data_IF_381542278739
#
_entry.id   IF_381542278739
#
_cell.length_a   1.000
_cell.length_b   1.000
_cell.length_c   1.000
_cell.angle_alpha   90.00
_cell.angle_beta   90.00
_cell.angle_gamma   90.00
#
_symmetry.space_group_name_H-M   'P 1'
#
loop_
_entity.id
_entity.type
_entity.pdbx_description
1 polymer ?
#
# COMPACT_ATOMS: atom_id res chain seq x y z
N UNK A 1 6.11 21.81 -3.18
CA UNK A 1 5.54 21.32 -1.93
C UNK A 1 5.91 19.92 -1.70
N UNK A 2 6.47 19.12 -1.24
CA UNK A 2 6.92 17.75 -1.31
C UNK A 2 5.34 17.13 -0.50
N UNK A 3 4.90 15.83 -1.13
CA UNK A 3 3.76 14.90 0.05
C UNK A 3 4.49 14.23 1.16
N UNK A 4 3.76 14.34 1.62
CA UNK A 4 3.61 12.83 3.45
C UNK A 4 3.08 12.33 3.44
N UNK A 5 2.99 11.29 3.05
CA UNK A 5 1.84 9.82 3.01
C UNK A 5 2.18 9.16 4.32
N UNK A 6 0.61 8.33 4.57
CA UNK A 6 1.11 7.57 5.57
C UNK A 6 0.52 6.17 5.18
N UNK A 7 0.80 5.04 5.40
CA UNK A 7 1.02 3.88 5.11
C UNK A 7 0.39 2.90 6.45
N UNK A 8 -0.55 2.11 6.49
CA UNK A 8 -0.96 1.26 7.71
C UNK A 8 -2.02 2.06 8.81
N UNK A 9 -2.42 3.64 8.15
CA UNK A 9 -3.56 3.73 8.77
C UNK A 9 -4.24 2.77 9.37
N UNK A 10 -5.12 3.12 10.68
CA UNK A 10 -6.72 2.07 10.82
C UNK A 10 -7.76 2.32 10.19
N UNK A 11 -8.14 1.08 9.30
CA UNK A 11 -9.50 1.41 8.12
C UNK A 11 -8.74 1.31 6.77
N UNK A 12 -7.78 1.49 6.43
CA UNK A 12 -6.60 1.65 5.28
C UNK A 12 -6.64 -0.14 4.68
N UNK A 13 -7.24 -0.18 3.96
CA UNK A 13 -6.93 -2.00 2.92
C UNK A 13 -5.57 -1.68 2.24
N UNK A 14 -5.41 -2.94 1.29
CA UNK A 14 -4.71 -3.27 0.72
C UNK A 14 -5.15 -2.51 -0.81
N UNK A 15 -6.53 -2.59 -1.14
CA UNK A 15 -7.16 -1.98 -2.17
C UNK A 15 -6.96 -0.13 -1.94
N UNK A 16 -6.91 0.58 -0.61
CA UNK A 16 -7.20 1.76 -0.65
C UNK A 16 -5.63 2.07 -0.88
N UNK A 17 -4.94 1.39 -0.64
CA UNK A 17 -3.30 1.94 -0.76
C UNK A 17 -2.96 1.45 -2.11
N UNK A 18 -3.75 0.31 -2.69
CA UNK A 18 -3.48 0.16 -4.36
C UNK A 18 -4.30 1.74 -5.31
N UNK A 19 -5.54 2.02 -4.71
CA UNK A 19 -5.99 3.83 -5.23
C UNK A 19 -5.09 4.96 -4.94
N UNK A 20 -4.74 4.55 -4.05
CA UNK A 20 -3.51 5.93 -3.50
C UNK A 20 -2.40 5.90 -4.44
N UNK A 21 -2.01 4.44 -4.61
CA UNK A 21 -0.58 4.10 -5.87
C UNK A 21 -0.74 4.86 -6.94
N UNK A 22 -2.43 4.55 -7.17
CA UNK A 22 -2.82 4.57 -8.86
C UNK A 22 -2.89 5.98 -8.48
N UNK A 23 -3.43 6.96 -7.86
CA UNK A 23 -3.78 8.30 -8.12
C UNK A 23 -2.73 9.20 -7.87
N UNK A 24 -1.58 8.60 -7.14
CA UNK A 24 -0.12 8.90 -7.10
C UNK A 24 0.61 9.40 -8.29
N UNK A 25 0.38 7.71 -9.27
CA UNK A 25 1.05 7.77 -10.81
C UNK A 25 0.05 8.72 -11.40
N UNK A 26 -1.14 9.02 -11.20
CA UNK A 26 -1.58 9.79 -12.59
C UNK A 26 -1.99 11.04 -12.33
N UNK A 27 -1.52 11.93 -11.08
CA UNK A 27 -1.55 13.58 -10.66
C UNK A 27 0.04 13.94 -10.37
N UNK A 28 0.74 13.51 -10.49
CA UNK A 28 1.86 13.22 -9.73
C UNK A 28 2.01 13.40 -8.47
N UNK A 29 2.87 13.99 -7.69
CA UNK A 29 3.03 13.70 -6.22
C UNK A 29 3.76 12.38 -5.31
N UNK A 30 4.63 11.57 -6.34
CA UNK A 30 5.54 10.35 -5.95
C UNK A 30 6.33 11.36 -5.04
N UNK A 31 6.65 10.51 -3.76
CA UNK A 31 7.52 11.06 -2.89
C UNK A 31 8.06 9.83 -1.89
N UNK A 32 9.59 10.11 -1.81
CA UNK A 32 10.06 8.95 -0.62
C UNK A 32 9.46 9.19 0.85
N UNK A 33 8.95 10.68 1.26
CA UNK A 33 8.19 10.80 2.06
C UNK A 33 7.04 9.61 3.14
N UNK A 34 6.99 8.88 2.99
CA UNK A 34 6.02 7.66 3.79
C UNK A 34 6.15 7.27 4.88
N UNK A 35 5.64 7.62 5.57
CA UNK A 35 5.90 6.76 7.28
C UNK A 35 4.69 5.82 7.55
N UNK A 36 5.11 4.43 8.07
CA UNK A 36 4.05 3.72 8.82
C UNK A 36 3.48 4.30 9.96
N UNK A 37 2.21 4.42 10.00
CA UNK A 37 1.36 4.38 11.13
C UNK A 37 2.12 3.72 12.11
N UNK A 38 2.18 4.49 13.29
CA UNK A 38 2.58 4.14 14.44
C UNK A 38 1.41 4.55 15.83
N UNK A 39 0.89 3.71 16.81
CA UNK A 39 0.10 4.35 17.50
C UNK A 39 0.58 4.60 18.72
N UNK A 40 0.33 5.81 18.50
CA UNK A 40 0.55 7.36 19.88
C UNK A 40 -0.80 7.52 20.81
N UNK A 41 0.43 7.32 21.68
CA UNK A 41 -0.97 7.56 22.57
C UNK A 41 -1.60 9.20 22.68
N UNK A 42 -2.72 8.92 23.27
CA UNK A 42 -3.81 9.87 23.06
C UNK A 42 -4.53 10.54 21.77
N UNK A 43 -4.39 9.33 20.78
CA UNK A 43 -4.96 9.45 19.43
C UNK A 43 -6.11 8.75 18.98
N UNK A 44 -7.22 9.07 17.76
CA UNK A 44 -8.06 8.28 17.88
C UNK A 44 -7.62 7.40 17.16
N UNK A 45 -6.80 7.65 15.96
CA UNK A 45 -5.87 6.49 15.43
C UNK A 45 -5.44 5.16 16.48
N UNK A 46 -5.26 5.57 17.15
CA UNK A 46 -4.35 4.90 18.30
C UNK A 46 -6.00 3.95 18.89
N UNK A 47 -6.66 4.28 19.13
CA UNK A 47 -7.91 3.81 19.82
C UNK A 47 -8.54 3.00 18.58
N UNK A 48 -8.93 3.50 17.34
CA UNK A 48 -8.81 2.37 16.34
C UNK A 48 -8.17 1.37 16.14
N UNK A 49 -7.15 1.64 16.39
CA UNK A 49 -5.95 0.29 16.14
C UNK A 49 -6.00 -0.72 17.31
N UNK A 50 -6.46 -0.28 18.65
CA UNK A 50 -6.47 -0.96 19.67
C UNK A 50 -8.04 -1.72 19.39
N UNK A 51 -9.10 -1.28 19.59
CA UNK A 51 -10.03 -1.34 19.62
C UNK A 51 -10.46 -2.21 17.90
N UNK A 52 -10.30 -1.61 16.88
CA UNK A 52 -10.46 -2.76 15.79
C UNK A 52 -12.05 -1.51 15.27
N UNK A 53 -12.70 -0.61 16.29
CA UNK A 53 -13.55 -0.43 15.96
C UNK A 53 -13.29 1.82 15.62
N UNK A 54 -14.68 2.16 14.73
CA UNK A 54 -14.59 3.38 14.45
C UNK A 54 -15.27 3.80 15.83
N UNK A 55 -14.52 4.51 16.04
CA UNK A 55 -14.85 5.42 17.58
C UNK A 55 -16.10 6.46 17.58
N UNK A 56 -16.55 7.21 16.44
CA UNK A 56 -17.67 7.85 16.12
C UNK A 56 -18.94 6.99 15.52
N UNK A 57 -18.65 5.64 15.13
CA UNK A 57 -19.82 5.03 14.48
C UNK A 57 -20.00 3.80 15.32
N UNK A 58 -18.80 3.39 15.78
CA UNK A 58 -18.70 1.90 16.85
C UNK A 58 -18.69 0.75 15.55
N UNK A 59 -18.78 1.04 14.16
CA UNK A 59 -18.23 -0.34 13.45
C UNK A 59 -16.96 -1.24 13.36
N UNK A 60 -17.11 -1.50 13.30
CA UNK A 60 -15.58 -2.62 13.02
C UNK A 60 -15.22 -1.78 11.68
N UNK A 61 -13.78 -1.76 12.25
CA UNK A 61 -12.90 -1.17 10.60
C UNK A 61 -11.21 -2.29 10.88
N UNK A 62 -11.39 -2.48 9.68
CA UNK A 62 -10.06 -3.02 9.06
C UNK A 62 -8.68 -2.61 9.96
N UNK A 63 -8.07 -3.29 10.23
CA UNK A 63 -6.41 -2.71 11.32
C UNK A 63 -5.02 -3.56 10.73
N UNK A 64 -4.78 -3.51 9.52
CA UNK A 64 -3.59 -4.18 9.61
C UNK A 64 -2.26 -4.28 10.63
N UNK A 65 -2.40 -5.21 11.20
CA UNK A 65 -0.80 -5.42 12.38
C UNK A 65 -0.04 -6.08 12.00
N UNK A 66 -0.14 -6.90 10.67
CA UNK A 66 0.93 -8.50 10.59
C UNK A 66 2.01 -7.32 9.91
N UNK A 67 2.86 -7.72 9.94
CA UNK A 67 4.20 -7.24 9.87
C UNK A 67 3.88 -7.37 8.29
N UNK A 68 3.89 -8.27 7.48
CA UNK A 68 3.74 -8.51 6.04
C UNK A 68 3.34 -7.40 5.45
N UNK A 69 1.79 -7.61 5.82
CA UNK A 69 0.80 -6.65 5.57
C UNK A 69 0.81 -5.24 5.55
N UNK A 70 1.80 -4.62 6.37
CA UNK A 70 2.19 -3.23 6.35
C UNK A 70 3.08 -2.96 5.76
N UNK A 71 4.05 -4.26 5.53
CA UNK A 71 5.47 -3.92 4.32
C UNK A 71 4.81 -3.84 3.31
N UNK A 72 3.30 -4.82 2.88
CA UNK A 72 2.68 -4.61 1.08
C UNK A 72 2.03 -3.36 1.35
N UNK A 73 1.59 -2.41 2.02
CA UNK A 73 0.53 -1.21 2.41
C UNK A 73 2.00 -0.18 2.14
N UNK A 74 2.94 -0.13 2.56
CA UNK A 74 4.19 0.59 2.39
C UNK A 74 4.66 0.36 0.77
N UNK A 75 5.14 -0.72 0.76
CA UNK A 75 5.49 -1.33 -0.79
C UNK A 75 4.71 -0.47 -2.01
N UNK A 76 3.49 -0.20 -1.24
CA UNK A 76 2.63 0.34 -2.92
C UNK A 76 2.85 1.49 -2.87
N UNK A 77 3.10 2.74 -1.90
CA UNK A 77 3.63 3.86 -2.24
C UNK A 77 4.67 3.90 -2.65
N UNK A 78 6.19 2.82 -2.50
CA UNK A 78 7.17 3.07 -3.13
C UNK A 78 7.56 1.89 -4.34
N UNK A 79 6.24 1.78 -5.22
CA UNK A 79 6.24 0.77 -6.09
C UNK A 79 6.88 1.35 -6.90
N UNK A 80 7.36 2.51 -7.52
CA UNK A 80 9.00 1.93 -8.09
C UNK A 80 9.96 1.56 -7.98
N UNK A 81 10.08 1.05 -6.92
CA UNK A 81 11.58 0.41 -6.33
C UNK A 81 11.50 -0.60 -6.23
N UNK A 82 12.82 -1.48 -7.20
CA UNK A 82 12.65 -2.50 -7.26
C UNK A 82 12.91 -3.50 -6.39
N UNK A 83 13.49 -3.16 -4.73
CA UNK A 83 13.16 -3.79 -4.54
C UNK A 83 12.08 -4.07 -3.63
N UNK A 84 10.95 -3.70 -3.73
CA UNK A 84 9.47 -3.56 -3.23
C UNK A 84 9.06 -4.36 -4.47
N UNK A 85 9.82 -4.80 -5.59
CA UNK A 85 8.60 -5.50 -6.50
C UNK A 85 8.41 -7.23 -6.44
N UNK A 86 8.52 -8.07 -5.08
CA UNK A 86 8.23 -9.04 -4.56
C UNK A 86 6.96 -8.55 -3.61
N UNK A 87 6.86 -7.83 -2.78
CA UNK A 87 5.98 -6.93 -1.94
C UNK A 87 4.14 -6.32 -2.69
N UNK A 88 5.00 -5.79 -3.82
CA UNK A 88 3.98 -4.90 -4.51
C UNK A 88 2.92 -5.50 -5.45
N UNK A 89 3.76 -6.89 -6.09
CA UNK A 89 3.45 -8.11 -6.67
C UNK A 89 2.26 -8.97 -5.79
N UNK A 90 2.79 -9.25 -4.96
CA UNK A 90 2.12 -10.13 -3.68
C UNK A 90 0.86 -9.22 -3.28
N UNK A 91 0.88 -7.87 -3.40
CA UNK A 91 -0.45 -7.16 -2.44
C UNK A 91 -1.09 -6.89 -3.80
N UNK A 92 -0.84 -6.68 -4.84
CA UNK A 92 -1.46 -6.66 -6.45
C UNK A 92 -2.30 -8.43 -6.33
N UNK A 93 -1.97 -9.23 -6.27
CA UNK A 93 -2.21 -10.79 -6.83
C UNK A 93 -3.07 -10.86 -5.72
N UNK A 94 -3.32 -10.25 -4.18
CA UNK A 94 -4.03 -10.81 -3.13
C UNK A 94 -5.27 -9.63 -3.64
N UNK A 95 -5.28 -8.63 -3.67
CA UNK A 95 -6.39 -7.36 -4.20
C UNK A 95 -7.01 -7.98 -5.46
N UNK A 96 -6.47 -9.04 -6.22
CA UNK A 96 -7.36 -9.19 -7.50
C UNK A 96 -6.72 -8.10 -8.48
N UNK A 97 -6.04 -7.28 -8.29
CA UNK A 97 -5.33 -5.93 -9.43
C UNK A 97 -4.64 -6.62 -10.03
N UNK A 98 -3.95 -7.90 -10.74
CA UNK A 98 -3.05 -7.76 -11.62
C UNK A 98 -2.91 -7.19 -13.03
N UNK A 99 -4.35 -6.63 -13.24
CA UNK A 99 -4.42 -5.49 -14.24
C UNK A 99 -3.60 -4.24 -14.60
N UNK A 100 -2.59 -3.84 -13.15
CA UNK A 100 -1.72 -3.20 -12.53
C UNK A 100 -0.13 -3.58 -12.68
N UNK A 101 0.00 -4.88 -13.64
CA UNK A 101 1.65 -5.59 -13.56
C UNK A 101 1.09 -5.27 -14.98
N UNK A 102 2.17 -5.07 -15.73
CA UNK A 102 2.52 -4.66 -17.60
C UNK A 102 3.54 -3.65 -17.59
N UNK A 103 3.08 -3.64 -19.20
CA UNK A 103 4.38 -2.55 -19.64
C UNK A 103 3.43 -1.37 -20.23
N UNK A 104 1.76 -1.45 -19.60
CA UNK A 104 0.87 0.07 -20.50
C UNK A 104 1.65 0.83 -19.09
N UNK A 105 1.11 2.21 -19.74
CA UNK A 105 1.47 4.01 -18.62
C UNK A 105 0.96 3.53 -17.52
N UNK A 106 -0.31 2.68 -17.87
CA UNK A 106 -1.37 2.56 -16.14
C UNK A 106 -0.82 1.53 -15.53
N UNK A 107 -0.18 1.09 -15.67
CA UNK A 107 0.83 -0.02 -14.65
C UNK A 107 1.26 0.02 -13.83
N UNK A 108 1.43 -0.10 -12.57
CA UNK A 108 2.42 0.40 -11.37
C UNK A 108 3.77 -0.69 -11.57
N UNK A 109 3.68 -1.95 -11.76
CA UNK A 109 4.74 -2.38 -11.93
C UNK A 109 4.89 -3.36 -13.21
N UNK A 110 6.25 -3.44 -13.90
CA UNK A 110 6.38 -4.05 -14.98
C UNK A 110 6.52 -5.18 -14.91
N UNK A 111 6.05 -6.35 -15.92
CA UNK A 111 6.04 -7.35 -16.02
C UNK A 111 7.37 -8.13 -15.78
N UNK A 112 8.15 -9.13 -15.06
CA UNK A 112 9.30 -9.85 -14.85
C UNK A 112 9.10 -10.56 -16.50
N UNK A 113 10.26 -10.23 -17.29
CA UNK A 113 10.13 -10.91 -18.29
C UNK A 113 10.66 -12.79 -17.79
N UNK A 114 10.01 -13.50 -18.62
CA UNK A 114 10.40 -15.02 -18.06
C UNK A 114 11.84 -15.03 -18.86
N UNK A 115 12.93 -15.22 -18.17
CA UNK A 115 14.30 -15.07 -18.84
C UNK A 115 14.36 -17.07 -19.35
N UNK A 116 13.88 -17.36 -20.50
CA UNK A 116 14.24 -18.21 -21.15
C UNK A 116 15.66 -18.86 -20.94
N UNK A 117 15.66 -20.09 -19.97
CA UNK A 117 16.74 -20.74 -19.81
C UNK A 117 16.95 -21.18 -21.20
N UNK A 118 17.82 -20.93 -21.95
CA UNK A 118 18.80 -21.35 -23.11
C UNK A 118 19.62 -22.70 -22.61
N UNK A 119 18.92 -24.22 -22.61
CA UNK A 119 19.94 -25.35 -22.64
C UNK A 119 20.68 -25.17 -23.54
#
# INVERSE_FOLDING_TARGET
IVNYLMSGHPGCTLEDMIEMAEYVRDHGGYTEQVQDFTPTPMTVSTCMYYTGLDPFTGKKIYVAKGKKEKAMQRALMHYRNPANYELVYGALEKAGRLDLVGNAHKCLIRRKEKRQKQW
#
